data_IF_681556741149
#
_entry.id   IF_681556741149
#
_cell.length_a   1.000
_cell.length_b   1.000
_cell.length_c   1.000
_cell.angle_alpha   90.00
_cell.angle_beta   90.00
_cell.angle_gamma   90.00
#
_symmetry.space_group_name_H-M   'P 1'
#
loop_
_entity.id
_entity.type
_entity.pdbx_description
1 polymer ?
#
# COMPACT_ATOMS: atom_id res chain seq x y z
N UNK A 1 25.35 -4.96 2.24
CA UNK A 1 25.22 -6.35 2.19
C UNK A 1 24.69 -7.10 2.77
N UNK A 2 24.26 -8.31 2.61
CA UNK A 2 24.24 -9.61 3.66
C UNK A 2 25.45 -10.20 3.44
N UNK A 3 25.98 -10.58 5.12
CA UNK A 3 27.26 -11.11 5.38
C UNK A 3 27.27 -12.54 4.45
N UNK A 4 28.41 -12.79 3.95
CA UNK A 4 29.15 -13.90 3.33
C UNK A 4 28.68 -13.80 1.90
N UNK A 5 27.88 -12.67 1.27
CA UNK A 5 27.86 -12.59 -0.31
C UNK A 5 29.40 -12.29 -0.82
N UNK A 6 29.52 -13.14 -1.70
CA UNK A 6 31.14 -12.49 -2.48
C UNK A 6 31.14 -11.09 -3.39
N UNK A 7 31.52 -9.91 -3.22
CA UNK A 7 31.88 -8.91 -4.29
C UNK A 7 32.10 -9.67 -5.69
N UNK A 8 30.99 -9.36 -6.90
CA UNK A 8 31.56 -9.34 -8.09
C UNK A 8 32.78 -9.50 -8.60
N UNK A 9 33.72 -9.95 -9.73
CA UNK A 9 34.89 -9.78 -9.97
C UNK A 9 34.91 -8.09 -10.51
N UNK A 10 35.73 -7.42 -10.34
CA UNK A 10 35.52 -5.78 -10.81
C UNK A 10 35.11 -4.84 -9.92
N UNK A 11 34.65 -5.63 -8.85
CA UNK A 11 34.58 -4.27 -7.93
C UNK A 11 35.17 -4.21 -6.73
N UNK A 12 36.38 -4.99 -6.46
CA UNK A 12 37.03 -5.60 -5.14
C UNK A 12 37.58 -3.72 -4.52
N UNK A 13 37.54 -2.96 -5.14
CA UNK A 13 38.25 -1.33 -4.45
C UNK A 13 36.74 -1.13 -3.97
N UNK A 14 35.84 -1.82 -3.69
CA UNK A 14 34.21 -0.87 -3.36
C UNK A 14 34.35 -1.00 -1.74
N UNK A 15 34.26 -0.20 -1.17
CA UNK A 15 34.21 0.31 0.56
C UNK A 15 32.70 -0.54 0.67
N UNK A 16 32.68 -1.82 1.42
CA UNK A 16 31.59 -2.72 1.69
C UNK A 16 31.35 -2.76 3.01
N UNK A 17 30.06 -2.33 3.27
CA UNK A 17 29.64 -2.47 4.90
C UNK A 17 28.78 -4.07 5.07
N UNK A 18 28.84 -4.69 5.98
CA UNK A 18 27.96 -6.13 5.84
C UNK A 18 27.30 -5.72 7.11
N UNK A 19 25.42 -6.21 6.98
CA UNK A 19 25.05 -6.61 8.09
C UNK A 19 24.25 -8.20 8.28
N UNK A 20 23.95 -7.73 9.67
CA UNK A 20 23.40 -9.19 9.98
C UNK A 20 22.49 -10.01 8.54
N UNK A 21 22.87 -11.40 8.28
CA UNK A 21 22.06 -12.21 7.93
C UNK A 21 20.56 -11.97 8.05
N UNK A 22 20.48 -12.28 8.99
CA UNK A 22 18.78 -12.04 9.73
C UNK A 22 17.96 -11.04 8.97
N UNK A 23 18.89 -9.93 8.98
CA UNK A 23 18.26 -8.68 8.03
C UNK A 23 17.33 -9.01 6.60
N UNK A 24 18.07 -10.18 5.91
CA UNK A 24 17.65 -10.43 4.81
C UNK A 24 16.87 -12.00 4.42
N UNK A 25 16.27 -12.25 5.69
CA UNK A 25 15.11 -13.25 5.62
C UNK A 25 14.41 -13.44 5.28
N UNK A 26 13.76 -11.89 5.08
CA UNK A 26 11.83 -11.82 4.63
C UNK A 26 12.24 -10.65 4.49
N UNK A 27 11.06 -9.88 3.81
CA UNK A 27 10.79 -8.47 3.70
C UNK A 27 10.51 -7.93 4.94
N UNK A 28 9.99 -8.70 5.76
CA UNK A 28 9.69 -7.35 6.82
C UNK A 28 11.31 -7.49 7.91
N UNK A 29 11.72 -8.31 8.16
CA UNK A 29 13.00 -8.04 8.38
C UNK A 29 14.00 -7.50 7.96
N UNK A 30 14.02 -7.07 6.20
CA UNK A 30 14.78 -6.00 5.31
C UNK A 30 13.66 -5.01 5.86
N UNK A 31 12.63 -4.61 5.90
CA UNK A 31 11.84 -3.16 6.00
C UNK A 31 12.01 -2.90 7.56
N UNK A 32 12.77 -3.75 8.52
CA UNK A 32 13.14 -2.93 9.91
C UNK A 32 14.66 -2.38 9.43
N UNK A 33 15.80 -2.96 8.89
CA UNK A 33 16.79 -2.56 8.97
C UNK A 33 16.73 -1.31 8.14
N UNK A 34 15.57 -0.93 7.23
CA UNK A 34 15.62 0.13 6.34
C UNK A 34 15.11 1.34 7.47
N UNK A 35 14.40 0.94 8.46
CA UNK A 35 14.01 1.91 8.84
C UNK A 35 14.53 1.94 10.39
N UNK A 36 16.03 1.42 10.46
CA UNK A 36 16.66 1.44 11.48
C UNK A 36 17.76 2.55 11.12
N UNK A 37 17.66 3.49 12.60
CA UNK A 37 18.82 4.48 12.48
C UNK A 37 20.06 4.24 12.81
N UNK A 38 20.74 2.76 12.96
CA UNK A 38 21.75 2.07 12.89
C UNK A 38 22.38 1.73 11.81
N UNK A 39 21.43 1.38 10.28
CA UNK A 39 21.70 1.51 9.42
C UNK A 39 22.02 2.65 8.85
N UNK A 40 21.52 3.70 9.15
CA UNK A 40 21.91 5.24 8.58
C UNK A 40 23.26 6.01 9.41
N UNK A 41 23.64 5.29 10.58
CA UNK A 41 24.52 5.92 11.09
C UNK A 41 25.82 5.36 10.41
N UNK A 42 26.05 4.59 9.84
CA UNK A 42 27.11 4.10 8.49
C UNK A 42 27.52 4.19 7.54
N UNK A 43 26.77 5.38 7.34
CA UNK A 43 26.59 5.78 5.54
C UNK A 43 26.22 7.81 6.04
N UNK A 44 26.95 8.07 7.45
CA UNK A 44 26.54 9.89 8.00
C UNK A 44 27.49 10.76 6.99
N UNK A 45 28.67 9.86 6.56
CA UNK A 45 29.69 10.61 5.67
C UNK A 45 29.08 11.05 4.35
N UNK A 46 27.83 10.74 4.10
CA UNK A 46 27.58 10.33 2.79
C UNK A 46 26.21 11.38 2.48
N UNK A 47 25.45 12.72 2.13
CA UNK A 47 24.33 13.16 2.37
C UNK A 47 23.14 12.36 1.38
N UNK A 48 23.42 11.26 0.58
CA UNK A 48 22.85 10.58 0.20
C UNK A 48 23.06 9.07 0.11
N UNK A 49 21.61 8.34 0.12
CA UNK A 49 21.87 7.01 0.02
C UNK A 49 21.06 6.68 -1.09
N UNK A 50 21.83 6.04 -2.69
CA UNK A 50 20.74 5.05 -3.64
C UNK A 50 20.59 3.99 -2.92
N UNK A 51 19.54 3.03 -3.05
CA UNK A 51 18.93 2.10 -2.51
C UNK A 51 18.32 1.35 -4.48
N UNK A 52 19.58 0.23 -4.68
CA UNK A 52 19.71 -0.09 -5.68
C UNK A 52 19.29 -1.67 -5.09
N UNK A 53 17.73 -2.42 -5.59
CA UNK A 53 17.80 -3.77 -5.21
C UNK A 53 18.14 -4.51 -6.46
N UNK A 54 18.62 -5.69 -6.60
CA UNK A 54 19.06 -6.24 -7.91
C UNK A 54 18.52 -6.65 -9.06
N UNK A 55 17.07 -6.53 -9.44
CA UNK A 55 16.34 -5.90 -10.33
C UNK A 55 15.88 -4.81 -10.21
N UNK A 56 16.57 -3.59 -10.32
CA UNK A 56 16.34 -2.43 -10.55
C UNK A 56 17.95 -2.17 -11.42
N UNK A 57 17.31 -1.52 -12.40
CA UNK A 57 18.09 -0.68 -13.38
C UNK A 57 18.04 0.13 -14.04
N UNK A 58 19.22 1.26 -14.02
CA UNK A 58 20.00 2.57 -14.31
C UNK A 58 19.97 3.12 -15.53
N UNK A 59 19.37 3.88 -16.58
CA UNK A 59 19.52 3.86 -17.61
C UNK A 59 20.23 5.12 -18.20
N UNK A 60 20.27 5.78 -17.20
CA UNK A 60 20.98 7.12 -17.41
C UNK A 60 21.62 7.84 -16.04
N UNK A 61 23.05 8.04 -16.28
CA UNK A 61 23.61 8.61 -14.84
C UNK A 61 22.99 10.26 -15.08
N UNK A 62 22.45 10.37 -14.15
CA UNK A 62 21.34 11.75 -13.61
C UNK A 62 21.70 12.17 -11.98
N UNK A 63 22.32 11.26 -11.12
CA UNK A 63 21.64 10.89 -9.43
C UNK A 63 22.35 12.47 -9.14
N UNK A 64 23.00 12.88 -9.31
CA UNK A 64 23.30 14.16 -8.90
C UNK A 64 22.42 15.53 -8.99
N UNK A 65 21.87 15.28 -9.92
CA UNK A 65 20.94 16.17 -10.53
C UNK A 65 19.50 16.01 -9.10
N UNK A 66 19.11 15.01 -8.81
CA UNK A 66 18.65 14.57 -8.12
C UNK A 66 18.23 14.62 -6.47
N UNK A 67 20.12 14.36 -6.27
CA UNK A 67 20.67 14.95 -4.86
C UNK A 67 20.52 16.97 -4.54
N UNK A 68 21.00 17.19 -5.45
CA UNK A 68 20.66 18.83 -5.46
C UNK A 68 19.51 19.48 -5.38
N UNK A 69 18.21 18.57 -5.33
CA UNK A 69 16.48 18.77 -4.95
C UNK A 69 16.29 18.74 -3.41
N UNK A 70 16.95 18.35 -3.61
CA UNK A 70 17.26 18.35 -1.51
C UNK A 70 15.72 17.48 -1.02
N UNK A 71 15.30 16.99 -1.66
CA UNK A 71 14.14 15.88 -1.10
C UNK A 71 14.59 14.86 -0.34
N UNK A 72 14.14 13.94 0.93
CA UNK A 72 14.03 13.35 2.56
C UNK A 72 14.06 11.79 1.14
N UNK A 73 13.24 11.61 0.78
CA UNK A 73 12.71 10.59 -0.18
C UNK A 73 12.53 10.36 -1.46
N UNK A 74 13.03 9.89 -2.88
CA UNK A 74 12.48 9.96 -4.39
C UNK A 74 12.44 8.53 -4.26
N UNK A 75 11.24 7.78 -4.81
CA UNK A 75 10.86 6.29 -4.99
C UNK A 75 10.35 6.71 -6.05
N UNK A 76 9.81 5.50 -6.76
CA UNK A 76 8.73 5.04 -7.96
C UNK A 76 7.51 6.09 -7.91
N UNK A 77 6.70 6.31 -9.02
CA UNK A 77 5.33 6.81 -8.68
C UNK A 77 4.52 5.79 -8.79
N UNK A 78 2.98 5.87 -7.82
CA UNK A 78 2.05 4.84 -8.22
C UNK A 78 0.99 5.74 -9.11
N UNK A 79 1.03 5.70 -10.02
CA UNK A 79 0.31 6.51 -11.06
C UNK A 79 -1.33 6.97 -10.73
N UNK A 80 -2.13 5.65 -10.46
CA UNK A 80 -3.08 5.79 -9.74
C UNK A 80 -3.42 6.31 -8.53
N UNK A 81 -2.21 5.93 -7.86
CA UNK A 81 -2.38 6.02 -6.08
C UNK A 81 -2.25 5.14 -5.57
N UNK A 82 -1.80 4.77 -4.09
CA UNK A 82 -2.34 3.85 -3.31
C UNK A 82 -3.02 4.32 -2.10
N UNK A 83 -3.97 3.95 -1.74
CA UNK A 83 -5.22 3.82 -0.44
C UNK A 83 -4.60 3.76 0.68
N UNK A 84 -3.75 4.14 1.61
CA UNK A 84 -3.66 2.91 2.95
C UNK A 84 -3.98 3.81 4.06
N UNK A 85 -4.78 3.02 5.28
CA UNK A 85 -5.39 3.64 6.17
C UNK A 85 -4.78 3.09 7.43
N UNK A 86 -5.12 4.25 8.16
CA UNK A 86 -4.40 4.20 10.20
C UNK A 86 -5.95 4.28 10.51
N UNK A 87 -5.70 4.00 11.85
CA UNK A 87 -6.95 4.22 12.89
C UNK A 87 -7.95 5.66 12.68
N UNK A 88 -6.71 6.93 12.60
CA UNK A 88 -6.74 8.09 12.36
C UNK A 88 -6.97 8.50 11.26
N UNK A 89 -6.60 8.29 9.85
CA UNK A 89 -6.87 8.50 8.83
C UNK A 89 -6.52 7.88 7.51
N UNK A 90 -7.35 8.14 6.55
CA UNK A 90 -6.73 7.47 5.18
C UNK A 90 -5.26 8.81 4.68
N UNK A 91 -5.08 7.57 4.03
CA UNK A 91 -3.82 8.78 2.85
C UNK A 91 -3.56 7.85 1.52
N UNK A 92 -4.31 8.37 0.58
CA UNK A 92 -3.72 8.08 -1.23
C UNK A 92 -2.31 8.35 -0.99
N UNK A 93 -1.39 7.50 -1.90
CA UNK A 93 0.46 7.45 -1.74
C UNK A 93 0.47 7.51 -3.47
N UNK A 94 1.15 8.69 -3.85
CA UNK A 94 1.65 8.19 -5.18
C UNK A 94 2.93 8.33 -5.44
N UNK A 95 3.89 7.93 -4.37
CA UNK A 95 5.27 8.12 -4.46
C UNK A 95 5.50 6.94 -3.24
N UNK A 96 6.29 6.16 -3.63
CA UNK A 96 6.40 4.98 -2.88
C UNK A 96 8.00 3.85 -3.59
N UNK A 97 7.74 2.71 -3.12
CA UNK A 97 8.68 1.86 -4.00
C UNK A 97 10.38 1.53 -3.57
N UNK A 98 10.62 0.98 -2.30
CA UNK A 98 12.15 1.50 -1.97
C UNK A 98 12.55 0.66 -3.16
N UNK A 99 12.91 -0.05 -3.86
CA UNK A 99 13.99 -0.79 -4.33
C UNK A 99 14.65 0.02 -5.56
N UNK A 100 14.09 0.81 -6.07
CA UNK A 100 15.63 2.34 -6.58
C UNK A 100 14.24 3.65 -6.12
N UNK A 101 15.36 4.05 -5.09
CA UNK A 101 14.58 5.16 -4.28
C UNK A 101 15.97 6.14 -3.88
N UNK A 102 16.15 7.31 -4.08
CA UNK A 102 16.89 8.08 -3.27
C UNK A 102 16.41 8.58 -1.82
N UNK A 103 17.52 8.24 -0.73
CA UNK A 103 16.92 8.70 0.86
C UNK A 103 18.41 9.60 1.31
N UNK A 104 17.59 10.88 1.71
CA UNK A 104 18.53 11.46 2.25
C UNK A 104 18.91 11.16 3.92
N UNK A 105 20.52 10.85 4.21
CA UNK A 105 20.76 10.02 5.57
C UNK A 105 20.50 10.91 6.76
N UNK A 106 20.73 11.59 6.77
CA UNK A 106 20.45 12.54 7.91
C UNK A 106 18.79 12.95 8.26
N UNK A 107 18.76 13.12 7.47
CA UNK A 107 17.13 13.81 7.30
C UNK A 107 16.18 12.24 7.76
N UNK A 108 16.34 11.56 6.81
CA UNK A 108 15.68 9.97 7.37
C UNK A 108 16.10 9.14 8.52
N UNK A 109 17.54 9.63 9.08
CA UNK A 109 18.18 9.34 10.40
C UNK A 109 17.15 10.02 11.59
N UNK A 110 17.06 11.27 11.34
CA UNK A 110 16.33 11.92 12.16
C UNK A 110 15.09 12.39 12.79
N UNK A 111 14.07 11.50 11.28
CA UNK A 111 13.23 11.44 11.27
C UNK A 111 12.73 10.05 11.95
N UNK A 112 13.23 9.09 11.67
CA UNK A 112 13.08 7.62 12.34
C UNK A 112 13.45 7.63 13.81
N UNK A 113 14.68 8.23 14.11
CA UNK A 113 15.01 8.70 15.95
C UNK A 113 13.61 9.40 16.43
N UNK A 114 13.24 10.53 15.93
CA UNK A 114 11.69 10.98 16.37
C UNK A 114 10.54 10.41 16.40
N UNK A 115 10.45 9.15 15.85
CA UNK A 115 9.54 8.66 15.12
C UNK A 115 9.16 6.63 15.57
N UNK A 116 9.73 6.43 16.37
CA UNK A 116 10.00 5.04 16.54
C UNK A 116 8.99 4.64 16.90
N UNK A 117 8.26 5.34 17.69
CA UNK A 117 6.53 4.64 18.42
C UNK A 117 5.67 4.39 17.15
N UNK A 118 5.62 5.82 16.05
CA UNK A 118 5.08 5.59 14.45
C UNK A 118 5.38 4.41 13.55
N UNK A 119 6.46 4.27 13.71
CA UNK A 119 7.59 3.50 12.56
C UNK A 119 7.08 1.48 13.21
N UNK A 120 7.10 1.29 14.66
CA UNK A 120 6.24 0.28 15.10
C UNK A 120 5.46 -0.32 14.93
N UNK A 121 4.44 0.55 14.70
CA UNK A 121 3.12 0.74 15.10
C UNK A 121 2.86 0.47 13.55
N UNK A 122 3.21 0.82 12.78
CA UNK A 122 2.96 0.54 10.92
C UNK A 122 2.95 -0.83 10.70
N UNK A 123 4.47 -1.14 10.91
CA UNK A 123 5.18 -2.57 11.48
C UNK A 123 4.26 -3.26 11.89
N UNK A 124 4.06 -3.45 12.88
CA UNK A 124 3.22 -4.31 14.21
C UNK A 124 1.70 -4.11 13.57
N UNK A 125 0.93 -3.04 13.60
CA UNK A 125 -0.54 -3.11 13.26
C UNK A 125 -1.08 -3.24 12.30
N UNK A 126 -0.04 -2.39 11.37
CA UNK A 126 -0.05 -2.58 9.55
C UNK A 126 -0.16 -3.16 8.58
N UNK A 127 1.19 -3.65 9.03
CA UNK A 127 2.49 -4.40 8.33
C UNK A 127 2.61 -3.54 6.90
N UNK A 128 3.15 -3.00 6.93
CA UNK A 128 3.55 -1.80 5.86
C UNK A 128 5.21 -1.73 5.83
N UNK A 129 5.38 -2.23 4.86
CA UNK A 129 6.51 -1.91 3.96
C UNK A 129 7.32 -0.12 4.56
N UNK A 130 8.71 -0.61 4.17
CA UNK A 130 9.29 1.15 4.85
C UNK A 130 8.55 2.16 3.67
N UNK A 131 9.00 1.89 2.75
CA UNK A 131 8.42 2.84 1.55
C UNK A 131 6.83 3.42 1.62
N UNK A 132 6.25 2.75 2.22
CA UNK A 132 4.71 3.08 2.98
C UNK A 132 5.03 3.60 4.15
N UNK A 133 5.76 3.49 4.80
CA UNK A 133 5.95 4.13 6.03
C UNK A 133 6.51 5.43 6.41
N UNK A 134 7.57 5.59 5.34
CA UNK A 134 8.12 6.86 5.11
C UNK A 134 7.40 7.85 4.37
N UNK A 135 6.70 7.43 3.06
CA UNK A 135 5.45 8.22 2.56
C UNK A 135 4.86 8.38 2.97
N UNK A 136 3.51 7.58 3.87
CA UNK A 136 2.45 8.31 4.32
C UNK A 136 3.01 8.67 5.72
N UNK A 137 3.99 9.45 6.14
CA UNK A 137 4.52 10.47 7.05
C UNK A 137 4.16 11.52 6.40
N UNK A 138 3.54 12.72 7.53
CA UNK A 138 3.75 14.04 7.06
C UNK A 138 5.03 15.13 7.37
N UNK A 139 5.80 13.97 7.95
CA UNK A 139 7.00 14.67 8.46
C UNK A 139 8.05 15.36 7.53
N UNK A 140 8.15 14.26 6.61
CA UNK A 140 9.02 13.75 5.59
C UNK A 140 8.60 14.75 3.97
N UNK A 141 9.90 15.15 2.95
CA UNK A 141 9.59 15.79 2.11
C UNK A 141 9.95 14.55 1.40
N UNK A 142 8.76 14.50 0.71
CA UNK A 142 8.69 13.30 -0.44
C UNK A 142 8.45 13.83 -1.70
N UNK A 143 9.39 13.40 -2.83
CA UNK A 143 9.27 14.51 -4.05
C UNK A 143 7.99 14.06 -4.59
N UNK A 144 7.54 15.55 -5.54
CA UNK A 144 6.20 15.09 -6.09
C UNK A 144 6.05 14.32 -6.82
N UNK A 145 5.49 13.82 -7.79
CA UNK A 145 4.74 12.72 -8.88
C UNK A 145 5.74 13.15 -10.05
N UNK A 146 5.57 14.09 -10.44
CA UNK A 146 6.44 14.85 -11.52
C UNK A 146 8.03 14.41 -11.56
N UNK A 147 8.94 14.63 -10.29
CA UNK A 147 10.07 14.26 -10.51
C UNK A 147 10.40 12.55 -9.73
N UNK A 148 9.42 12.47 -9.09
CA UNK A 148 9.26 10.28 -9.13
C UNK A 148 9.09 10.05 -10.77
N UNK A 149 8.71 10.10 -11.12
CA UNK A 149 8.31 9.94 -12.71
C UNK A 149 9.88 9.89 -13.86
N UNK A 150 10.32 11.16 -13.25
CA UNK A 150 11.72 11.50 -13.80
C UNK A 150 13.15 10.63 -13.47
N UNK A 151 12.62 10.01 -11.99
CA UNK A 151 13.58 9.56 -11.15
C UNK A 151 13.61 8.33 -11.51
N UNK A 152 12.37 7.23 -11.33
CA UNK A 152 11.89 6.00 -11.58
C UNK A 152 10.86 5.20 -12.22
N UNK A 153 10.54 4.13 -12.61
CA UNK A 153 9.65 3.61 -12.98
C UNK A 153 9.19 1.89 -12.16
N UNK A 154 7.70 1.89 -11.99
CA UNK A 154 7.77 0.58 -11.54
C UNK A 154 6.38 0.48 -11.70
N UNK A 155 6.03 -1.25 -12.44
CA UNK A 155 4.96 -1.46 -13.00
C UNK A 155 4.92 -1.30 -14.85
N UNK A 156 4.24 -1.96 -15.39
CA UNK A 156 4.14 -2.05 -16.84
C UNK A 156 2.59 -1.52 -17.03
N UNK A 157 2.20 0.03 -16.41
CA UNK A 157 1.34 1.03 -16.83
C UNK A 157 1.50 1.28 -18.21
N UNK A 158 0.07 1.46 -19.03
CA UNK A 158 0.17 2.09 -20.38
C UNK A 158 1.73 3.85 -20.62
N UNK A 159 1.13 4.11 -19.52
CA UNK A 159 1.93 4.77 -19.03
C UNK A 159 3.52 4.87 -18.77
N UNK A 160 3.76 3.58 -18.76
CA UNK A 160 5.17 3.45 -18.60
C UNK A 160 5.53 3.53 -19.81
N UNK A 161 5.13 3.09 -20.98
CA UNK A 161 5.37 3.00 -22.32
C UNK A 161 5.43 4.42 -22.91
N UNK A 162 4.76 5.09 -22.48
CA UNK A 162 4.49 6.78 -23.07
C UNK A 162 5.32 7.71 -22.07
N UNK A 163 5.52 7.14 -21.12
CA UNK A 163 7.04 7.97 -20.24
C UNK A 163 8.47 7.80 -20.67
N UNK A 164 8.98 6.69 -21.30
CA UNK A 164 9.92 5.88 -21.29
C UNK A 164 10.01 6.35 -22.85
N UNK A 165 9.14 6.44 -23.53
CA UNK A 165 9.17 6.83 -25.50
C UNK A 165 9.21 8.35 -24.90
N UNK A 166 8.39 9.12 -24.46
CA UNK A 166 8.70 11.13 -24.51
C UNK A 166 10.14 11.15 -23.39
N UNK A 167 10.34 10.88 -22.29
CA UNK A 167 11.43 11.12 -21.47
C UNK A 167 11.54 10.00 -20.51
N UNK A 168 12.93 9.41 -20.50
CA UNK A 168 13.47 8.17 -20.20
C UNK A 168 13.65 8.51 -18.98
N UNK A 169 13.47 7.75 -17.90
CA UNK A 169 13.52 8.09 -15.89
C UNK A 169 14.67 7.57 -16.40
N UNK A 170 15.42 7.96 -14.29
CA UNK A 170 16.71 8.05 -14.59
C UNK A 170 16.80 5.84 -14.31
N UNK A 171 16.30 5.34 -13.69
CA UNK A 171 16.05 4.10 -13.97
C UNK A 171 14.57 3.47 -13.34
N UNK A 172 14.99 2.31 -13.33
CA UNK A 172 13.34 1.31 -12.86
C UNK A 172 13.95 0.12 -11.88
N UNK A 173 12.98 -0.05 -11.06
CA UNK A 173 12.66 -0.75 -10.56
C UNK A 173 11.62 -2.64 -10.84
N UNK A 174 11.97 -3.39 -10.77
CA UNK A 174 10.72 -5.04 -10.85
C UNK A 174 10.70 -5.05 -12.17
N UNK A 175 11.37 -3.99 -13.37
CA UNK A 175 10.86 -4.17 -14.71
C UNK A 175 10.33 -5.55 -15.30
N UNK A 176 11.54 -6.30 -15.28
CA UNK A 176 11.84 -7.57 -15.82
C UNK A 176 10.55 -8.50 -15.13
N UNK A 177 9.49 -8.65 -13.61
CA UNK A 177 8.79 -8.67 -13.37
C UNK A 177 7.69 -8.76 -13.83
N UNK A 178 7.45 -7.25 -13.82
CA UNK A 178 5.70 -6.49 -14.08
C UNK A 178 5.81 -6.51 -15.80
N UNK A 179 6.76 -6.48 -16.39
CA UNK A 179 6.60 -5.68 -18.19
C UNK A 179 7.88 -6.63 -18.71
N UNK A 180 7.80 -7.95 -18.84
CA UNK A 180 9.18 -8.70 -19.12
C UNK A 180 9.10 -8.26 -20.87
N UNK A 181 8.17 -8.12 -21.73
CA UNK A 181 8.72 -7.52 -23.14
C UNK A 181 8.83 -6.17 -23.06
N UNK A 182 8.45 -5.29 -22.29
CA UNK A 182 9.28 -3.58 -21.94
C UNK A 182 10.36 -4.28 -22.09
N UNK A 183 10.83 -4.70 -20.65
CA UNK A 183 12.11 -5.03 -20.24
C UNK A 183 13.30 -4.98 -21.25
N UNK A 184 12.91 -6.35 -21.92
CA UNK A 184 13.62 -6.97 -23.03
C UNK A 184 13.74 -5.95 -23.60
N UNK A 185 12.82 -5.25 -24.82
CA UNK A 185 12.94 -4.21 -25.38
C UNK A 185 14.39 -3.01 -25.21
N UNK A 186 13.89 -2.39 -23.78
CA UNK A 186 14.74 -1.38 -23.67
C UNK A 186 16.27 -1.90 -23.04
N UNK A 187 16.08 -3.07 -22.20
CA UNK A 187 17.31 -3.58 -22.02
C UNK A 187 18.46 -4.14 -23.22
N UNK A 188 18.14 -4.50 -24.12
CA UNK A 188 18.63 -4.57 -25.40
C UNK A 188 18.99 -3.46 -26.24
N UNK A 189 18.36 -2.56 -25.98
CA UNK A 189 18.95 -0.81 -26.32
C UNK A 189 20.67 -0.44 -25.46
N UNK A 190 20.92 -1.52 -23.93
CA UNK A 190 22.03 -1.65 -23.31
C UNK A 190 22.84 -2.27 -23.61
N UNK A 191 22.11 -3.40 -24.82
CA UNK A 191 23.51 -4.52 -24.94
C UNK A 191 22.95 -5.67 -23.83
N UNK A 192 22.06 -5.80 -23.13
CA UNK A 192 21.55 -7.02 -22.14
C UNK A 192 20.54 -7.63 -22.97
N UNK A 193 21.10 -8.80 -23.11
CA UNK A 193 19.70 -10.21 -23.18
C UNK A 193 18.97 -10.45 -21.85
N UNK A 194 18.00 -10.68 -21.48
CA UNK A 194 17.41 -11.47 -20.64
C UNK A 194 16.33 -12.30 -20.61
N UNK A 195 16.48 -13.24 -20.04
CA UNK A 195 15.44 -14.29 -19.56
C UNK A 195 13.63 -14.43 -19.29
N UNK A 196 13.27 -14.84 -20.03
CA UNK A 196 11.68 -14.54 -19.23
C UNK A 196 11.51 -14.87 -17.25
N UNK A 197 11.07 -13.60 -16.67
CA UNK A 197 10.93 -14.30 -14.99
C UNK A 197 9.21 -14.90 -14.83
N UNK A 198 9.40 -15.60 -14.10
CA UNK A 198 8.21 -16.29 -13.43
C UNK A 198 7.50 -14.76 -12.97
N UNK A 199 5.61 -14.61 -13.19
CA UNK A 199 5.46 -13.04 -13.09
C UNK A 199 4.22 -13.96 -12.64
N UNK A 200 4.30 -14.74 -10.97
CA UNK A 200 3.57 -14.67 -9.65
C UNK A 200 2.42 -13.33 -9.39
N UNK A 201 2.27 -12.04 -10.06
CA UNK A 201 1.56 -10.92 -9.52
C UNK A 201 0.42 -11.25 -10.01
N UNK A 202 -0.79 -11.00 -9.58
CA UNK A 202 -2.12 -10.74 -10.11
C UNK A 202 -2.06 -9.39 -10.47
N UNK A 203 -3.15 -9.33 -12.41
CA UNK A 203 -3.07 -7.87 -12.47
C UNK A 203 -3.77 -7.28 -11.54
N UNK A 204 -2.93 -5.74 -11.16
CA UNK A 204 -4.15 -5.21 -10.88
C UNK A 204 -5.29 -4.08 -11.40
N UNK A 205 -6.69 -4.50 -10.66
CA UNK A 205 -7.57 -3.86 -11.53
C UNK A 205 -7.89 -2.09 -11.47
N UNK A 206 -7.01 -1.36 -12.27
CA UNK A 206 -6.18 0.12 -11.88
C UNK A 206 -7.24 1.26 -12.20
N UNK A 207 -8.65 0.58 -12.70
CA UNK A 207 -9.95 1.33 -12.44
C UNK A 207 -10.20 1.36 -11.06
N UNK A 208 -10.48 0.47 -10.71
CA UNK A 208 -11.14 0.17 -9.41
C UNK A 208 -10.20 0.64 -8.39
N UNK A 209 -8.81 0.74 -8.46
CA UNK A 209 -7.98 1.44 -7.51
C UNK A 209 -8.08 3.22 -8.06
N UNK A 210 -8.20 3.53 -8.85
CA UNK A 210 -8.56 4.85 -8.59
C UNK A 210 -9.59 5.41 -8.54
N UNK A 211 -10.58 4.38 -8.59
CA UNK A 211 -12.11 4.78 -7.93
C UNK A 211 -11.58 4.77 -6.83
N UNK A 212 -11.31 3.73 -5.39
CA UNK A 212 -11.05 3.81 -4.27
C UNK A 212 -10.44 5.05 -4.28
N UNK A 213 -9.32 5.45 -4.72
CA UNK A 213 -8.67 6.54 -4.02
C UNK A 213 -9.11 7.47 -4.41
N UNK A 214 -9.56 8.26 -5.32
CA UNK A 214 -10.49 9.19 -5.58
C UNK A 214 -11.50 9.60 -4.10
N UNK A 215 -12.34 8.47 -4.06
CA UNK A 215 -12.88 8.73 -2.66
C UNK A 215 -12.05 8.93 -1.22
N UNK A 216 -10.97 8.47 -1.36
CA UNK A 216 -10.23 9.51 0.37
C UNK A 216 -9.18 10.56 -0.05
N UNK A 217 -9.01 10.80 -1.32
CA UNK A 217 -8.78 11.91 -1.35
C UNK A 217 -9.69 13.00 -0.78
N UNK A 218 -8.69 14.12 -0.35
CA UNK A 218 -9.25 14.91 0.66
C UNK A 218 -10.64 14.20 1.46
N UNK A 219 -10.30 12.97 2.11
CA UNK A 219 -11.36 12.74 3.49
C UNK A 219 -12.72 12.78 2.58
N UNK A 220 -12.78 12.84 1.56
CA UNK A 220 -14.30 12.65 1.06
C UNK A 220 -15.24 11.22 1.60
N UNK A 221 -14.65 9.98 1.43
CA UNK A 221 -15.86 8.94 2.66
C UNK A 221 -15.70 9.42 3.94
N UNK A 222 -14.71 9.97 4.38
CA UNK A 222 -15.05 10.25 5.94
C UNK A 222 -16.01 11.55 5.85
N UNK A 223 -15.83 12.33 5.78
CA UNK A 223 -16.62 13.70 5.77
C UNK A 223 -18.11 13.08 5.10
N UNK A 224 -18.20 11.94 4.11
CA UNK A 224 -19.57 12.11 3.55
C UNK A 224 -20.03 10.54 3.95
N UNK A 225 -19.34 9.70 4.87
CA UNK A 225 -19.87 8.52 5.16
C UNK A 225 -21.44 7.98 5.91
N UNK A 226 -21.88 9.28 6.16
CA UNK A 226 -23.33 9.14 6.40
C UNK A 226 -23.62 9.21 5.54
N UNK A 227 -24.08 9.89 4.37
CA UNK A 227 -24.56 9.72 2.90
C UNK A 227 -24.57 9.13 2.43
N UNK A 228 -23.27 8.16 2.72
CA UNK A 228 -22.61 7.25 1.66
C UNK A 228 -23.30 5.73 2.31
N UNK A 229 -23.57 5.67 3.37
CA UNK A 229 -24.11 4.51 4.33
C UNK A 229 -26.25 4.91 3.84
N UNK A 230 -26.52 5.92 3.88
CA UNK A 230 -27.40 6.26 3.50
C UNK A 230 -28.43 5.70 2.34
N UNK A 231 -27.41 6.19 1.33
CA UNK A 231 -27.53 5.41 0.17
C UNK A 231 -27.33 3.81 0.29
N UNK A 232 -26.29 3.01 0.56
CA UNK A 232 -25.99 2.13 0.69
C UNK A 232 -27.39 0.90 1.68
N UNK A 233 -27.77 1.35 2.58
CA UNK A 233 -28.47 1.00 3.33
C UNK A 233 -29.87 1.79 3.58
N UNK A 234 -30.89 1.65 3.45
CA UNK A 234 -32.13 2.44 3.79
C UNK A 234 -32.39 2.33 5.19
N UNK A 235 -32.65 3.56 5.75
CA UNK A 235 -33.03 3.51 7.32
C UNK A 235 -31.29 3.10 8.40
N UNK A 236 -30.58 3.69 7.13
CA UNK A 236 -29.03 3.20 8.55
C UNK A 236 -28.89 4.27 9.38
N UNK A 237 -28.97 3.58 10.70
CA UNK A 237 -28.70 4.02 12.34
C UNK A 237 -28.02 4.11 13.16
N UNK A 238 -26.23 4.05 11.99
CA UNK A 238 -24.84 4.12 12.57
C UNK A 238 -24.53 3.25 13.14
N UNK A 239 -25.39 1.82 12.77
CA UNK A 239 -24.77 0.31 13.64
C UNK A 239 -24.62 -0.35 12.20
N UNK A 240 -23.97 -1.16 12.46
CA UNK A 240 -23.48 -2.55 11.59
C UNK A 240 -22.99 -3.86 11.88
N UNK A 241 -22.85 -4.34 11.37
CA UNK A 241 -22.11 -5.78 11.52
C UNK A 241 -20.91 -6.18 10.34
N UNK A 242 -19.56 -6.04 10.81
CA UNK A 242 -18.93 -6.59 9.42
C UNK A 242 -18.54 -7.95 9.10
N UNK A 243 -19.05 -8.35 8.84
CA UNK A 243 -18.25 -10.29 7.82
C UNK A 243 -16.95 -10.19 7.31
N UNK A 244 -16.58 -10.85 8.20
CA UNK A 244 -14.88 -11.06 8.10
C UNK A 244 -13.74 -10.62 9.01
N UNK A 245 -12.85 -10.95 9.70
CA UNK A 245 -12.23 -11.06 10.77
C UNK A 245 -10.66 -10.93 9.82
N UNK A 246 -10.54 -11.01 8.58
CA UNK A 246 -9.02 -10.64 7.71
C UNK A 246 -8.63 -9.25 7.64
N UNK A 247 -7.63 -8.83 7.24
CA UNK A 247 -6.77 -8.13 6.75
C UNK A 247 -7.77 -6.68 6.08
N UNK A 248 -8.82 -7.00 5.27
CA UNK A 248 -10.08 -6.19 4.69
C UNK A 248 -11.20 -5.79 6.22
N UNK A 249 -11.75 -6.95 6.65
CA UNK A 249 -12.58 -6.76 8.18
C UNK A 249 -11.63 -5.70 8.82
N UNK A 250 -10.67 -5.99 9.28
CA UNK A 250 -9.83 -5.06 10.04
C UNK A 250 -9.92 -3.51 9.69
N UNK A 251 -9.43 -3.38 8.81
CA UNK A 251 -9.46 -1.71 8.16
C UNK A 251 -11.02 -0.82 8.32
N UNK A 252 -11.48 -2.27 7.66
CA UNK A 252 -12.82 -1.38 7.64
C UNK A 252 -13.59 -1.23 9.16
N UNK A 253 -13.18 -1.92 9.93
CA UNK A 253 -13.59 -1.94 11.69
C UNK A 253 -13.37 -0.61 12.10
N UNK A 254 -11.59 0.00 11.47
CA UNK A 254 -10.89 1.50 11.82
C UNK A 254 -11.71 2.81 11.05
N UNK A 255 -11.93 2.21 10.44
CA UNK A 255 -12.65 3.36 9.17
C UNK A 255 -14.16 3.38 9.88
N UNK A 256 -14.91 2.85 10.14
CA UNK A 256 -16.18 2.59 10.93
C UNK A 256 -15.95 3.18 12.14
N UNK A 257 -15.12 2.76 13.28
CA UNK A 257 -15.06 3.36 14.63
C UNK A 257 -15.07 4.78 14.52
N UNK A 258 -14.02 5.17 14.21
CA UNK A 258 -13.06 6.45 13.56
C UNK A 258 -14.10 7.92 13.11
N UNK A 259 -15.11 7.22 12.21
CA UNK A 259 -16.19 7.72 11.92
C UNK A 259 -17.85 7.93 12.65
N UNK A 260 -17.57 7.14 13.88
CA UNK A 260 -18.47 7.33 14.98
C UNK A 260 -19.54 6.43 14.61
N UNK A 261 -19.28 5.25 13.43
CA UNK A 261 -20.40 3.97 13.57
C UNK A 261 -19.81 2.89 14.71
N UNK A 262 -21.22 2.43 15.27
CA UNK A 262 -21.08 1.75 15.65
C UNK A 262 -20.79 0.06 14.78
N UNK A 263 -19.89 -0.46 15.75
CA UNK A 263 -19.55 -1.96 15.33
C UNK A 263 -20.15 -2.75 16.17
N UNK A 264 -21.73 -3.51 15.84
CA UNK A 264 -22.01 -4.93 16.92
C UNK A 264 -21.10 -5.55 17.41
N UNK A 265 -20.53 -6.48 15.97
CA UNK A 265 -19.73 -7.38 16.21
C UNK A 265 -19.21 -7.53 14.94
N UNK A 266 -17.97 -8.73 15.28
CA UNK A 266 -17.69 -8.90 13.18
C UNK A 266 -17.99 -10.41 13.37
N UNK A 267 -18.22 -11.14 12.35
CA UNK A 267 -19.17 -12.22 11.96
C UNK A 267 -17.84 -13.31 11.22
N UNK A 268 -17.09 -14.15 11.99
CA UNK A 268 -16.30 -15.05 11.35
C UNK A 268 -16.18 -16.36 11.77
N UNK A 269 -16.00 -16.97 10.66
CA UNK A 269 -16.11 -19.04 11.02
C UNK A 269 -14.88 -19.33 11.35
N UNK A 270 -14.04 -18.81 11.16
CA UNK A 270 -12.46 -19.07 10.64
C UNK A 270 -11.05 -18.53 11.66
N UNK A 271 -11.30 -17.36 12.25
CA UNK A 271 -10.55 -16.40 12.71
C UNK A 271 -9.95 -17.68 14.11
N UNK A 272 -8.84 -17.11 14.13
CA UNK A 272 -8.29 -17.40 16.00
C UNK A 272 -8.33 -16.27 16.39
N UNK A 273 -8.28 -14.82 16.00
CA UNK A 273 -8.63 -13.77 17.16
C UNK A 273 -10.31 -13.69 17.44
N UNK A 274 -10.00 -13.27 19.20
CA UNK A 274 -11.59 -13.76 19.93
C UNK A 274 -12.24 -12.37 19.55
N UNK A 275 -11.51 -10.93 19.07
CA UNK A 275 -11.96 -9.70 18.86
C UNK A 275 -10.95 -9.13 18.24
N UNK A 276 -11.73 -7.95 17.19
CA UNK A 276 -10.56 -6.59 16.67
C UNK A 276 -10.80 -5.69 17.33
N UNK A 277 -9.62 -4.91 18.27
CA UNK A 277 -10.15 -3.46 18.86
C UNK A 277 -11.01 -3.64 19.50
N UNK A 278 -11.19 -4.42 20.62
CA UNK A 278 -11.87 -4.36 21.54
C UNK A 278 -13.39 -5.01 20.85
N UNK A 279 -14.12 -5.23 19.30
CA UNK A 279 -14.95 -6.08 18.91
C UNK A 279 -14.92 -7.21 19.00
N UNK A 280 -15.77 -8.23 19.59
CA UNK A 280 -16.24 -9.47 19.22
C UNK A 280 -16.09 -10.25 18.43
N UNK A 281 -15.21 -10.92 17.98
CA UNK A 281 -15.78 -12.16 16.60
C UNK A 281 -16.64 -13.38 17.54
N UNK A 282 -18.12 -13.36 16.36
CA UNK A 282 -18.79 -14.53 16.39
C UNK A 282 -19.42 -15.21 15.24
N UNK A 283 -19.34 -16.69 15.79
CA UNK A 283 -19.67 -17.56 14.55
C UNK A 283 -21.00 -16.61 14.07
N UNK A 284 -20.88 -17.12 12.61
CA UNK A 284 -22.20 -15.85 11.57
C UNK A 284 -23.36 -16.82 11.94
N UNK A 285 -22.93 -18.22 11.82
CA UNK A 285 -24.26 -19.08 11.95
C UNK A 285 -25.17 -19.37 13.32
N UNK A 286 -24.68 -19.02 14.35
CA UNK A 286 -25.52 -18.90 15.63
C UNK A 286 -26.24 -17.57 15.84
N UNK A 287 -25.16 -16.54 14.99
CA UNK A 287 -25.56 -15.13 15.46
C UNK A 287 -26.40 -14.58 14.74
N UNK A 288 -26.63 -15.01 13.63
CA UNK A 288 -27.72 -14.47 12.33
C UNK A 288 -29.08 -15.47 12.18
N UNK A 289 -28.86 -16.27 12.81
CA UNK A 289 -30.76 -16.88 13.33
C UNK A 289 -31.16 -16.53 14.29
N UNK A 290 -30.37 -15.59 15.30
CA UNK A 290 -31.16 -15.28 16.16
C UNK A 290 -31.36 -13.65 16.03
N UNK A 291 -30.45 -12.59 15.56
CA UNK A 291 -30.57 -11.28 14.66
C UNK A 291 -30.61 -11.26 13.39
N UNK A 292 -31.88 -10.44 13.22
CA UNK A 292 -33.20 -10.76 11.74
C UNK A 292 -32.85 -9.32 10.76
N UNK A 293 -32.94 -8.23 12.19
CA UNK A 293 -32.44 -7.33 10.65
C UNK A 293 -31.46 -6.25 11.20
N UNK A 294 -30.66 -6.59 10.44
CA UNK A 294 -29.30 -5.65 10.67
C UNK A 294 -28.90 -5.41 9.54
N UNK A 295 -28.27 -4.44 9.30
CA UNK A 295 -27.09 -3.84 8.45
C UNK A 295 -25.93 -4.77 8.16
N UNK A 296 -25.15 -5.30 7.26
CA UNK A 296 -24.29 -6.30 7.29
C UNK A 296 -23.15 -5.76 5.95
N UNK A 297 -21.83 -5.54 6.59
CA UNK A 297 -20.88 -5.11 5.52
C UNK A 297 -20.39 -6.44 5.17
N UNK A 298 -20.06 -6.81 3.91
CA UNK A 298 -19.11 -7.89 3.44
C UNK A 298 -17.51 -7.99 3.55
N UNK A 299 -16.92 -8.35 4.19
CA UNK A 299 -15.63 -7.86 4.01
C UNK A 299 -14.23 -8.40 3.72
N UNK A 300 -14.56 -9.21 2.54
CA UNK A 300 -13.20 -9.76 1.72
C UNK A 300 -13.78 -10.37 0.33
N UNK A 301 -12.94 -10.41 -0.41
CA UNK A 301 -12.41 -9.88 -1.49
C UNK A 301 -13.07 -10.81 -2.42
N UNK A 302 -13.29 -12.32 -2.18
CA UNK A 302 -14.11 -13.55 -2.85
C UNK A 302 -15.40 -13.64 -2.34
N UNK A 303 -16.49 -12.90 -1.94
CA UNK A 303 -17.76 -12.66 -1.54
C UNK A 303 -18.71 -13.84 -2.02
N UNK A 304 -18.28 -14.59 -2.55
CA UNK A 304 -19.29 -15.49 -3.17
C UNK A 304 -19.94 -16.78 -1.91
N UNK A 305 -18.98 -17.11 -1.23
CA UNK A 305 -19.04 -17.75 -0.18
C UNK A 305 -20.48 -17.24 1.16
N UNK A 306 -20.22 -16.43 1.83
CA UNK A 306 -20.57 -15.49 2.35
C UNK A 306 -22.07 -14.88 2.22
N UNK A 307 -21.98 -14.51 0.85
CA UNK A 307 -23.37 -14.22 0.24
C UNK A 307 -24.26 -15.30 -0.32
N UNK A 308 -23.65 -16.56 -0.39
CA UNK A 308 -25.03 -17.49 -0.62
C UNK A 308 -24.74 -18.01 0.86
N UNK A 309 -24.12 -17.97 1.48
CA UNK A 309 -24.87 -18.02 2.96
C UNK A 309 -25.68 -17.25 3.51
N UNK A 310 -25.67 -15.95 3.50
CA UNK A 310 -26.55 -15.06 3.66
C UNK A 310 -27.88 -15.13 3.39
N UNK A 311 -27.56 -15.54 1.87
CA UNK A 311 -28.99 -15.63 0.93
C UNK A 311 -29.42 -17.36 1.76
N UNK A 312 -28.86 -17.89 1.84
CA UNK A 312 -29.62 -19.65 2.37
C UNK A 312 -30.08 -19.51 4.26
N UNK A 313 -29.85 -17.87 4.83
CA UNK A 313 -30.30 -17.84 5.92
C UNK A 313 -32.12 -17.94 5.97
N UNK A 314 -32.68 -18.45 6.96
CA UNK A 314 -34.10 -18.44 7.09
C UNK A 314 -34.56 -16.99 7.04
N UNK A 315 -35.81 -16.37 6.31
CA UNK A 315 -35.73 -14.77 6.33
C UNK A 315 -34.77 -14.00 6.04
N UNK A 316 -33.84 -14.28 5.02
CA UNK A 316 -33.00 -13.62 4.39
C UNK A 316 -33.34 -12.46 4.16
N UNK A 317 -34.02 -12.29 3.49
CA UNK A 317 -34.55 -10.75 3.15
C UNK A 317 -35.13 -9.73 3.91
N UNK A 318 -35.08 -9.90 5.78
CA UNK A 318 -34.54 -8.75 6.64
C UNK A 318 -33.05 -8.45 6.88
N UNK A 319 -32.66 -9.20 6.12
CA UNK A 319 -30.95 -9.42 6.25
C UNK A 319 -30.43 -8.00 5.19
N UNK A 320 -29.76 -7.07 5.71
CA UNK A 320 -29.90 -5.69 4.36
C UNK A 320 -27.65 -6.05 4.37
N UNK A 321 -27.29 -6.38 3.41
CA UNK A 321 -25.84 -6.90 2.95
C UNK A 321 -25.39 -6.03 1.95
N UNK A 322 -24.37 -5.21 1.77
CA UNK A 322 -23.12 -4.93 1.05
C UNK A 322 -22.20 -5.48 1.16
N UNK A 323 -21.39 -5.74 0.20
CA UNK A 323 -19.73 -5.60 0.11
C UNK A 323 -19.40 -4.46 -0.28
N UNK A 324 -18.12 -5.11 0.48
CA UNK A 324 -17.18 -3.72 0.38
C UNK A 324 -17.04 -3.02 -0.50
N UNK A 325 -16.36 -3.58 -1.68
CA UNK A 325 -16.99 -2.97 -3.03
C UNK A 325 -17.96 -1.92 -3.45
N UNK A 326 -19.22 -2.26 -3.08
CA UNK A 326 -20.27 -1.87 -3.56
C UNK A 326 -20.45 -0.55 -2.50
N UNK A 327 -20.03 -0.34 -1.61
CA UNK A 327 -19.72 0.72 -0.32
C UNK A 327 -18.98 1.82 -1.13
N UNK A 328 -18.21 1.29 -1.90
CA UNK A 328 -16.85 2.35 -2.86
C UNK A 328 -17.95 2.66 -3.49
N UNK A 329 -18.57 1.98 -4.11
CA UNK A 329 -19.29 1.99 -5.77
C UNK A 329 -20.28 3.61 -5.42
N UNK A 330 -21.45 3.04 -4.16
CA UNK A 330 -21.91 4.23 -3.50
C UNK A 330 -21.21 5.54 -3.10
N UNK A 331 -19.97 5.38 -2.79
CA UNK A 331 -19.19 6.71 -2.75
C UNK A 331 -18.97 7.08 -3.82
N UNK A 332 -18.08 6.66 -4.74
CA UNK A 332 -18.14 7.15 -5.84
C UNK A 332 -19.36 7.74 -6.51
N UNK A 333 -20.26 7.06 -7.03
CA UNK A 333 -21.75 7.98 -7.09
C UNK A 333 -21.60 9.41 -6.83
N UNK A 334 -21.74 9.43 -5.18
CA UNK A 334 -22.36 10.61 -4.41
C UNK A 334 -20.75 11.53 -4.75
N UNK A 335 -19.74 11.56 -4.94
CA UNK A 335 -18.41 11.88 -5.16
C UNK A 335 -18.98 12.44 -6.93
N UNK A 336 -19.55 11.86 -8.16
CA UNK A 336 -19.55 12.35 -8.89
C UNK A 336 -21.20 13.40 -8.97
N UNK A 337 -21.78 13.08 -7.98
CA UNK A 337 -23.00 14.18 -8.00
C UNK A 337 -22.29 15.38 -7.60
N UNK A 338 -21.71 15.04 -6.47
CA UNK A 338 -20.79 16.52 -5.84
C UNK A 338 -20.26 17.16 -6.45
N UNK A 339 -19.20 16.50 -7.26
CA UNK A 339 -18.64 17.36 -8.49
C UNK A 339 -19.51 18.48 -9.62
N UNK A 340 -20.19 17.70 -9.80
CA UNK A 340 -21.43 18.12 -10.56
C UNK A 340 -22.37 19.63 -9.96
N UNK A 341 -22.22 19.59 -9.08
CA UNK A 341 -23.02 21.21 -7.94
C UNK A 341 -21.55 21.93 -7.99
#
# INVERSE_FOLDING_TARGET
MPKGITIPQGFEDWKTKYFDEAFFSSVSTYNRLMLSAAFYDEFLDYDYILVYQLDAFVFENRLMSFCEMKYDYIGAPWPVGFCYHTKEKSKVLYVGNGGLSLRNTGAIKKWITNNIDYIQTCFDEYGWNEDVVISFSDDMNIAPVDVAKSFSIENGYATTYEIITKNMPFGSHGLLRYDFKLAQRIYALYGYEVEPVDNPFAKVDLKLLQKENIIFENSFFDNYIAEIFGMAFPDFNKEVIIWGAGNIGEKICWIMKRNGIKIECVLDSSSRKEEIDGIKIVNPIEYLRLNKSKNVIVAFKHNDEAIAYLNDIPNSQEIRYRTYSEIYEYAYQLYLQRRKQ
#
